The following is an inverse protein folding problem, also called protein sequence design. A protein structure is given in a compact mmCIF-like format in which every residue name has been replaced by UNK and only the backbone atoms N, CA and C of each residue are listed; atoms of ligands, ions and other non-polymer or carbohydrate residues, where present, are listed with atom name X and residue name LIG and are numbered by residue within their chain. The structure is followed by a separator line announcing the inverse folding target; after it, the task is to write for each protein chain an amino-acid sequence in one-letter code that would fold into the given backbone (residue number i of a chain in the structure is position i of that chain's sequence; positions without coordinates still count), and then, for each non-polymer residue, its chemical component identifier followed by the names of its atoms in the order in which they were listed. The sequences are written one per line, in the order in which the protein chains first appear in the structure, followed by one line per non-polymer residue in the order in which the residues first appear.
data_IF_034015294590
#
_entry.id   IF_034015294590
#
_cell.length_a   1.000
_cell.length_b   1.000
_cell.length_c   1.000
_cell.angle_alpha   90.00
_cell.angle_beta   90.00
_cell.angle_gamma   90.00
#
_symmetry.space_group_name_H-M   'P 1'
#
loop_
_entity.id
_entity.type
_entity.pdbx_description
1 polymer ?
#
# COMPACT_ATOMS: atom_id res chain seq x y z
N UNK A 1 5.45 1.24 2.90
CA UNK A 1 3.93 2.26 3.57
C UNK A 1 3.64 2.70 2.49
N UNK A 2 1.77 2.57 2.51
CA UNK A 2 0.60 2.66 1.83
C UNK A 2 0.01 3.75 2.35
N UNK A 3 0.20 5.04 1.24
CA UNK A 3 -0.67 5.65 1.81
C UNK A 3 -2.03 6.13 1.24
N UNK A 4 -3.06 6.24 2.23
CA UNK A 4 -4.48 6.25 1.29
C UNK A 4 -4.75 4.72 0.97
N UNK A 5 -4.98 3.81 1.78
CA UNK A 5 -5.00 2.45 1.87
C UNK A 5 -6.57 2.06 1.78
N UNK A 6 -7.55 2.60 1.61
CA UNK A 6 -8.74 2.77 1.22
C UNK A 6 -9.04 1.15 2.72
N UNK A 7 -9.56 0.05 1.73
CA UNK A 7 -10.26 -1.12 2.39
C UNK A 7 -9.52 -2.06 3.04
N UNK A 8 -8.32 -1.93 2.30
CA UNK A 8 -6.74 -2.30 2.75
C UNK A 8 -6.29 -3.83 1.99
N UNK A 9 -6.99 -3.57 0.54
CA UNK A 9 -6.13 -4.45 -0.35
C UNK A 9 -5.32 -4.17 -1.08
N UNK A 10 -4.50 -2.89 -1.34
CA UNK A 10 -3.53 -2.76 -1.76
C UNK A 10 -2.19 -2.93 -0.50
N UNK A 11 -2.29 -2.68 0.71
CA UNK A 11 -1.33 -3.06 2.15
C UNK A 11 -1.40 -4.30 1.99
N UNK A 12 -2.43 -5.76 1.66
CA UNK A 12 -2.29 -6.69 1.94
C UNK A 12 -1.77 -7.64 0.49
N UNK A 13 -1.75 -6.93 -0.17
CA UNK A 13 -1.10 -7.35 -1.63
C UNK A 13 0.60 -7.36 -1.57
N UNK A 14 0.97 -5.83 -0.61
CA UNK A 14 2.24 -5.78 -0.64
C UNK A 14 2.40 -6.83 0.18
N UNK A 15 1.96 -7.32 1.27
CA UNK A 15 2.18 -8.39 2.18
C UNK A 15 2.56 -9.77 1.53
N UNK A 16 1.78 -9.84 0.90
CA UNK A 16 1.41 -11.42 0.06
C UNK A 16 2.83 -11.03 -0.74
N UNK A 17 3.11 -10.04 -0.95
CA UNK A 17 4.34 -10.02 -1.98
C UNK A 17 5.58 -10.35 -1.45
N UNK A 18 6.02 -9.62 -0.27
CA UNK A 18 6.55 -10.18 1.11
C UNK A 18 6.94 -10.97 1.21
N UNK A 19 6.13 -12.00 1.52
CA UNK A 19 5.91 -13.43 2.06
C UNK A 19 6.37 -14.16 0.81
N UNK A 20 5.80 -13.89 -0.08
CA UNK A 20 6.38 -14.95 -1.62
C UNK A 20 7.29 -14.82 -2.01
N UNK A 21 8.94 -13.31 -1.73
CA UNK A 21 9.95 -12.71 -1.89
C UNK A 21 10.55 -13.29 -1.01
N UNK A 22 10.14 -13.98 0.45
CA UNK A 22 10.62 -14.47 1.40
C UNK A 22 10.69 -15.56 1.40
N UNK A 23 9.78 -16.58 0.24
CA UNK A 23 9.64 -18.19 0.13
C UNK A 23 10.84 -18.02 -1.20
N UNK A 24 11.16 -17.45 -1.77
CA UNK A 24 11.09 -17.93 -3.37
C UNK A 24 13.29 -17.33 -2.64
N UNK A 25 13.18 -16.62 -2.35
CA UNK A 25 14.56 -16.24 -2.21
C UNK A 25 15.31 -16.88 -0.69
N UNK A 26 14.63 -18.12 -0.10
CA UNK A 26 15.11 -18.82 0.82
C UNK A 26 15.85 -17.34 1.68
N UNK A 27 15.59 -16.39 2.39
CA UNK A 27 16.10 -15.67 3.04
C UNK A 27 15.10 -15.29 4.46
N UNK A 28 15.00 -14.86 5.63
CA UNK A 28 14.67 -14.32 6.62
C UNK A 28 14.45 -12.74 6.09
N UNK A 29 13.17 -12.50 5.67
CA UNK A 29 12.83 -10.65 5.57
C UNK A 29 12.17 -10.30 6.72
N UNK A 30 12.43 -9.63 7.25
CA UNK A 30 11.51 -8.64 8.53
C UNK A 30 11.37 -7.49 8.08
N UNK A 31 9.90 -7.58 7.55
CA UNK A 31 8.93 -6.21 7.10
C UNK A 31 7.86 -6.19 7.73
N UNK A 32 8.00 -4.88 7.61
CA UNK A 32 6.60 -4.55 8.68
C UNK A 32 5.88 -3.44 7.85
N UNK A 33 4.62 -2.86 7.76
CA UNK A 33 3.75 -2.42 6.52
C UNK A 33 3.31 -1.55 7.23
N UNK A 34 3.28 -0.23 7.01
CA UNK A 34 2.46 0.82 7.44
C UNK A 34 1.53 1.03 6.31
N UNK A 35 -0.15 0.97 7.21
CA UNK A 35 -0.58 2.09 5.86
C UNK A 35 -2.17 2.53 6.78
N UNK A 36 -1.72 3.70 5.51
CA UNK A 36 -2.74 5.06 6.59
C UNK A 36 -4.18 5.32 5.61
N UNK A 37 -5.03 6.03 6.47
CA UNK A 37 -6.06 6.63 5.90
C UNK A 37 -6.55 7.41 6.66
N UNK A 38 -7.54 8.19 5.83
CA UNK A 38 -8.63 9.38 6.75
C UNK A 38 -9.55 9.14 7.34
N UNK A 39 -10.12 7.78 6.52
CA UNK A 39 -11.41 7.61 6.70
C UNK A 39 -11.43 5.99 7.74
N UNK A 40 -11.76 6.56 8.99
CA UNK A 40 -11.82 5.09 10.01
C UNK A 40 -12.69 3.93 9.88
N UNK A 41 -13.54 4.47 9.09
CA UNK A 41 -14.40 3.40 8.62
C UNK A 41 -13.70 1.91 7.45
N UNK A 42 -12.72 2.82 6.78
CA UNK A 42 -12.55 2.49 5.80
C UNK A 42 -11.13 1.09 6.43
N UNK A 43 -10.47 1.61 7.14
CA UNK A 43 -9.37 1.31 8.25
C UNK A 43 -10.36 0.23 9.03
N UNK A 44 -11.04 0.75 9.58
CA UNK A 44 -11.88 -0.81 10.51
C UNK A 44 -12.34 -1.68 9.52
N UNK A 45 -12.58 -1.17 8.42
CA UNK A 45 -12.96 -2.50 7.21
C UNK A 45 -11.32 -3.61 7.16
N UNK A 46 -10.18 -2.41 6.57
CA UNK A 46 -9.41 -3.00 6.48
C UNK A 46 -8.75 -4.08 7.56
N UNK A 47 -8.62 -3.37 8.56
CA UNK A 47 -8.22 -3.91 9.66
C UNK A 47 -9.00 -5.26 10.30
N UNK A 48 -10.10 -5.44 9.63
CA UNK A 48 -11.31 -6.71 9.99
C UNK A 48 -10.64 -7.87 9.29
N UNK A 49 -10.25 -7.55 7.79
CA UNK A 49 -9.50 -8.20 6.58
C UNK A 49 -10.76 -9.29 6.10
N UNK A 50 -11.72 -9.05 6.24
CA UNK A 50 -13.13 -9.60 5.36
C UNK A 50 -13.61 -9.47 4.27
N UNK A 51 -13.71 -9.82 2.65
CA UNK A 51 -13.60 -9.51 1.61
C UNK A 51 -14.52 -10.25 1.11
N UNK A 52 -15.67 -9.96 0.33
CA UNK A 52 -16.55 -10.66 -0.62
C UNK A 52 -15.58 -11.35 -1.45
N UNK A 53 -15.62 -12.89 -1.94
CA UNK A 53 -14.61 -13.07 -3.16
C UNK A 53 -16.05 -13.62 -3.90
N UNK A 54 -15.56 -13.56 -5.48
CA UNK A 54 -16.42 -14.31 -6.38
C UNK A 54 -15.22 -15.41 -7.31
N UNK A 55 -15.50 -16.05 -7.51
CA UNK A 55 -14.85 -17.71 -8.45
C UNK A 55 -14.43 -16.71 -10.04
N UNK A 56 -15.54 -15.75 -10.37
CA UNK A 56 -15.48 -15.80 -11.95
C UNK A 56 -14.68 -14.59 -12.02
N UNK A 57 -13.75 -13.81 -11.34
CA UNK A 57 -13.01 -12.41 -10.92
C UNK A 57 -12.20 -13.11 -11.21
N UNK A 58 -11.00 -13.09 -12.20
CA UNK A 58 -9.78 -12.73 -12.07
C UNK A 58 -8.85 -12.11 -11.23
N UNK A 59 -9.24 -11.97 -9.79
CA UNK A 59 -8.94 -11.16 -8.67
C UNK A 59 -7.55 -11.42 -8.30
N UNK A 60 -6.87 -12.25 -7.99
CA UNK A 60 -5.52 -12.55 -8.34
C UNK A 60 -4.44 -13.25 -9.31
N UNK A 61 -3.41 -12.53 -9.10
CA UNK A 61 -2.46 -12.99 -10.27
C UNK A 61 -1.83 -14.53 -9.96
N UNK A 62 -1.68 -15.22 -10.75
CA UNK A 62 -1.36 -16.84 -11.14
C UNK A 62 -0.80 -17.26 -10.17
N UNK A 63 0.14 -16.55 -9.34
CA UNK A 63 1.50 -17.00 -8.34
C UNK A 63 0.52 -16.63 -7.40
N UNK A 64 -0.81 -16.39 -7.12
CA UNK A 64 -0.84 -16.24 -5.83
C UNK A 64 -2.09 -17.42 -5.78
N UNK A 65 -2.31 -17.99 -4.78
CA UNK A 65 -3.15 -19.57 -4.32
C UNK A 65 -3.76 -18.71 -2.66
N UNK A 66 -4.50 -18.56 -2.79
CA UNK A 66 -5.98 -17.61 -1.52
C UNK A 66 -5.54 -18.60 -0.42
N UNK A 67 -5.93 -19.92 -0.76
CA UNK A 67 -6.06 -20.65 0.97
C UNK A 67 -4.51 -20.35 1.01
N UNK A 68 -3.44 -19.95 0.40
CA UNK A 68 -2.27 -19.73 1.43
C UNK A 68 -2.27 -18.39 2.09
N UNK A 69 -3.43 -17.27 1.76
CA UNK A 69 -3.36 -16.05 2.57
C UNK A 69 -4.90 -15.89 3.22
N UNK A 70 -5.49 -16.72 2.78
CA UNK A 70 -7.15 -16.38 3.32
C UNK A 70 -7.61 -17.59 3.60
N UNK A 71 -8.89 -17.93 4.62
CA UNK A 71 -9.77 -18.38 4.81
C UNK A 71 -11.26 -18.06 4.24
N UNK A 72 -11.50 -19.14 4.08
CA UNK A 72 -12.35 -19.02 3.10
C UNK A 72 -14.29 -19.22 3.97
N UNK A 73 -14.92 -18.78 4.21
CA UNK A 73 -16.09 -19.01 4.43
C UNK A 73 -17.52 -18.90 3.59
N UNK A 74 -18.29 -19.79 3.19
CA UNK A 74 -19.46 -20.19 2.77
C UNK A 74 -20.64 -19.37 3.81
N UNK A 75 -21.51 -18.52 3.52
CA UNK A 75 -22.48 -17.78 4.40
C UNK A 75 -23.74 -17.92 2.96
N UNK A 76 -24.86 -18.26 3.58
CA UNK A 76 -26.28 -18.32 2.52
C UNK A 76 -27.35 -16.96 3.21
N UNK A 77 -27.59 -15.84 2.09
CA UNK A 77 -28.54 -15.27 2.79
C UNK A 77 -29.57 -15.13 1.58
N UNK A 78 -30.67 -14.66 1.71
CA UNK A 78 -31.95 -14.41 0.80
C UNK A 78 -31.63 -14.37 -0.46
N UNK A 79 -30.15 -13.47 -0.98
CA UNK A 79 -30.34 -13.44 -2.55
C UNK A 79 -29.17 -14.72 -3.23
N UNK A 80 -28.96 -15.32 -2.17
CA UNK A 80 -28.27 -16.84 -2.69
C UNK A 80 -27.02 -17.08 -1.75
N UNK A 81 -26.17 -18.14 -2.18
CA UNK A 81 -24.55 -18.40 -1.26
C UNK A 81 -23.59 -16.98 -1.70
N UNK A 82 -23.32 -16.77 -0.62
CA UNK A 82 -21.86 -16.04 -0.77
C UNK A 82 -20.85 -16.06 -0.30
N UNK A 83 -19.68 -15.90 -1.36
CA UNK A 83 -18.27 -16.72 -0.24
C UNK A 83 -17.47 -15.38 -0.12
N UNK A 84 -17.28 -15.22 1.33
CA UNK A 84 -16.31 -14.42 2.01
C UNK A 84 -14.86 -14.97 2.43
N UNK A 85 -14.06 -14.46 1.98
CA UNK A 85 -12.42 -14.98 2.59
C UNK A 85 -12.10 -13.56 3.55
N UNK A 86 -11.24 -14.79 4.52
CA UNK A 86 -10.74 -13.66 5.55
C UNK A 86 -9.33 -14.20 5.91
N UNK A 87 -8.63 -12.52 5.72
CA UNK A 87 -7.24 -12.30 5.82
C UNK A 87 -6.77 -13.34 6.84
N UNK A 88 -5.67 -14.14 6.78
CA UNK A 88 -4.54 -14.77 8.07
C UNK A 88 -4.08 -13.90 8.41
N UNK A 89 -4.04 -14.49 9.67
CA UNK A 89 -3.51 -13.66 10.81
C UNK A 89 -2.15 -13.18 10.66
N UNK A 90 -1.20 -14.06 9.95
CA UNK A 90 0.04 -13.88 9.41
C UNK A 90 0.13 -12.78 8.39
N UNK A 91 -0.08 -12.45 7.78
CA UNK A 91 -0.48 -11.25 6.59
C UNK A 91 -1.09 -9.95 7.62
N UNK A 92 -2.26 -9.96 8.52
CA UNK A 92 -2.30 -8.85 9.45
C UNK A 92 -1.38 -8.48 10.47
N UNK A 93 -0.58 -9.78 11.10
CA UNK A 93 0.76 -9.24 11.59
C UNK A 93 1.52 -7.90 11.43
N UNK A 94 1.63 -8.08 10.18
CA UNK A 94 2.54 -7.42 9.08
C UNK A 94 2.10 -6.38 9.10
N UNK A 95 0.81 -5.62 8.83
CA UNK A 95 0.45 -4.08 8.96
C UNK A 95 -0.12 -3.75 9.95
N UNK A 96 0.19 -2.32 10.10
CA UNK A 96 -0.45 -1.42 11.27
C UNK A 96 -1.12 -0.77 10.19
N UNK A 97 -2.70 -0.37 10.67
CA UNK A 97 -3.29 0.15 10.21
C UNK A 97 -3.12 1.45 11.25
N UNK A 98 -3.22 3.19 10.18
CA UNK A 98 -3.60 4.37 11.21
C UNK A 98 -4.31 5.37 10.80
N UNK A 99 -4.84 6.38 10.83
CA UNK A 99 -5.65 7.47 10.76
C UNK A 99 -4.42 8.56 10.37
N UNK A 100 -4.39 8.89 9.21
CA UNK A 100 -3.44 9.86 8.72
C UNK A 100 -4.20 11.01 7.72
N UNK A 101 -4.17 12.21 7.71
CA UNK A 101 -4.58 12.98 6.51
C UNK A 101 -3.15 13.38 5.59
N UNK A 102 -3.29 13.11 4.32
CA UNK A 102 -2.03 13.88 3.31
C UNK A 102 -1.38 14.74 3.30
N UNK A 103 -3.08 16.14 4.26
CA UNK A 103 -2.60 17.11 3.79
C UNK A 103 -2.02 18.12 5.14
N UNK A 104 -2.07 17.29 6.33
CA UNK A 104 -0.96 17.30 7.39
C UNK A 104 0.25 17.60 7.59
N UNK A 105 0.33 19.59 7.82
CA UNK A 105 1.78 19.31 7.75
C UNK A 105 3.20 18.61 8.19
N UNK A 106 2.95 17.73 8.93
CA UNK A 106 4.15 16.83 9.56
C UNK A 106 3.59 15.08 9.66
N UNK A 107 4.04 14.35 8.90
CA UNK A 107 3.59 13.25 9.35
C UNK A 107 4.73 12.82 10.54
N UNK A 108 4.11 11.58 11.26
CA UNK A 108 4.54 10.93 12.63
C UNK A 108 5.77 9.83 12.34
N UNK A 109 6.34 10.18 10.99
CA UNK A 109 7.75 9.30 10.73
C UNK A 109 8.31 9.83 10.89
N UNK A 110 9.94 9.27 10.57
CA UNK A 110 11.47 9.65 10.56
C UNK A 110 11.38 9.67 9.38
N UNK A 111 12.87 10.67 8.86
CA UNK A 111 13.50 10.69 7.94
C UNK A 111 13.90 10.36 7.42
N UNK A 112 13.97 9.35 6.45
CA UNK A 112 14.58 7.96 5.51
C UNK A 112 13.82 7.19 6.13
N UNK A 113 12.20 6.99 6.83
CA UNK A 113 12.36 5.87 7.49
C UNK A 113 12.01 4.61 6.71
N UNK A 114 11.24 5.09 5.82
CA UNK A 114 10.64 4.10 4.76
C UNK A 114 11.61 3.39 3.34
N UNK A 115 11.58 2.01 3.00
CA UNK A 115 12.46 1.17 2.06
C UNK A 115 11.62 1.54 0.55
N UNK A 116 10.14 1.75 1.34
CA UNK A 116 9.11 1.62 -0.38
C UNK A 116 8.26 2.38 0.61
N UNK A 117 7.52 3.28 -0.47
CA UNK A 117 6.50 4.04 -0.82
C UNK A 117 5.30 3.82 -1.38
N UNK A 118 3.86 3.35 -1.26
CA UNK A 118 3.05 3.43 -2.14
C UNK A 118 2.40 4.40 -1.95
N UNK A 119 2.00 5.60 -2.66
CA UNK A 119 0.97 6.46 -3.19
C UNK A 119 0.39 6.30 -4.87
N UNK A 120 -1.40 5.90 -4.49
CA UNK A 120 -1.38 5.53 -5.56
C UNK A 120 -2.82 5.83 -5.79
N UNK A 121 -3.38 6.41 -6.58
CA UNK A 121 -4.93 6.40 -6.98
C UNK A 121 -5.53 7.70 -6.02
N UNK A 122 -4.77 8.70 -5.50
CA UNK A 122 -5.47 9.32 -4.72
C UNK A 122 -4.68 10.55 -4.68
N UNK A 123 -3.83 11.26 -5.42
CA UNK A 123 -3.34 12.50 -5.56
C UNK A 123 -4.36 12.97 -6.64
N UNK A 124 -5.10 12.09 -7.61
CA UNK A 124 -6.26 12.76 -7.88
C UNK A 124 -7.19 13.62 -7.09
N UNK A 125 -7.57 13.87 -6.53
CA UNK A 125 -7.88 14.09 -5.46
C UNK A 125 -7.58 15.80 -4.90
N UNK A 126 -6.68 16.09 -5.65
CA UNK A 126 -5.96 17.44 -4.96
C UNK A 126 -5.15 18.07 -6.02
N UNK A 127 -5.39 19.38 -5.76
CA UNK A 127 -4.96 20.26 -6.62
C UNK A 127 -3.15 19.92 -6.78
N UNK A 128 -3.07 20.65 -7.90
CA UNK A 128 -1.54 20.48 -8.15
C UNK A 128 -0.85 20.51 -7.84
N UNK A 129 -0.65 21.65 -6.33
CA UNK A 129 -0.08 22.15 -5.13
C UNK A 129 0.33 20.94 -4.46
N UNK A 130 -0.96 20.94 -3.51
CA UNK A 130 -1.37 19.60 -3.07
C UNK A 130 -0.48 18.23 -3.17
N UNK A 131 -0.72 18.17 -4.53
CA UNK A 131 -0.30 17.32 -5.09
C UNK A 131 1.40 17.17 -4.67
N UNK A 132 1.82 18.52 -4.79
CA UNK A 132 3.64 18.21 -5.37
C UNK A 132 4.14 18.28 -3.63
N UNK A 133 3.28 19.39 -2.61
CA UNK A 133 3.43 18.87 -1.19
C UNK A 133 3.30 18.15 -0.56
N UNK A 134 2.40 17.17 -0.76
CA UNK A 134 2.14 16.02 -0.30
C UNK A 134 3.45 14.72 -0.78
N UNK A 135 3.53 14.99 -2.28
CA UNK A 135 4.87 14.38 -2.81
C UNK A 135 5.70 14.30 -1.91
N UNK A 136 6.46 15.57 -1.52
CA UNK A 136 7.36 16.21 -1.12
C UNK A 136 7.42 15.49 0.17
N UNK A 137 6.34 15.48 1.05
CA UNK A 137 6.31 15.04 2.27
C UNK A 137 6.68 13.67 2.45
N UNK A 138 6.10 12.67 1.53
CA UNK A 138 5.93 11.65 1.28
C UNK A 138 7.93 11.31 0.88
N UNK A 139 8.11 11.65 0.35
CA UNK A 139 9.82 11.62 -0.52
C UNK A 139 10.94 11.95 0.75
N UNK A 140 10.19 12.81 1.72
CA UNK A 140 11.09 12.94 2.98
C UNK A 140 11.66 11.60 4.02
N UNK A 141 10.32 10.91 3.53
CA UNK A 141 10.23 9.71 4.75
C UNK A 141 11.01 8.75 3.76
N UNK A 142 11.06 8.78 2.28
CA UNK A 142 11.76 7.62 1.78
C UNK A 142 13.32 7.56 1.72
N UNK A 143 13.82 6.33 2.02
CA UNK A 143 15.51 6.21 1.96
C UNK A 143 15.99 6.40 0.39
N UNK A 144 17.22 7.16 0.54
CA UNK A 144 18.01 7.04 -1.12
C UNK A 144 17.81 5.72 -1.19
N UNK A 145 17.79 5.10 -2.54
CA UNK A 145 17.52 3.96 -3.02
C UNK A 145 16.42 3.18 -2.79
N UNK A 146 15.33 4.04 -1.88
CA UNK A 146 14.02 3.40 -1.73
C UNK A 146 12.99 3.68 -3.00
N UNK A 147 12.18 2.98 -2.97
CA UNK A 147 11.13 3.09 -4.42
C UNK A 147 9.70 3.96 -3.68
N UNK A 148 9.28 5.21 -4.88
CA UNK A 148 8.46 5.25 -4.43
C UNK A 148 7.14 4.39 -6.02
N UNK A 149 5.78 4.54 -5.57
CA UNK A 149 5.08 3.55 -6.52
C UNK A 149 4.00 4.93 -7.18
N UNK A 150 3.23 5.60 -7.79
CA UNK A 150 2.59 6.34 -8.34
C UNK A 150 1.66 5.50 -9.21
N UNK A 151 0.25 6.05 -8.75
CA UNK A 151 -0.65 5.76 -9.79
C UNK A 151 -0.97 5.89 -11.13
N UNK A 152 -1.88 5.23 -12.05
CA UNK A 152 -1.75 5.62 -13.34
C UNK A 152 -1.36 6.80 -14.22
N UNK A 153 -2.09 7.67 -13.26
CA UNK A 153 -2.14 8.74 -13.81
C UNK A 153 -1.50 10.04 -12.97
N UNK A 154 -0.78 9.90 -12.12
CA UNK A 154 0.09 10.19 -10.77
C UNK A 154 1.33 10.18 -11.76
N UNK A 155 2.32 11.25 -11.27
CA UNK A 155 3.50 11.37 -11.76
C UNK A 155 4.46 12.15 -10.40
N UNK A 156 5.52 12.16 -10.72
CA UNK A 156 6.36 12.60 -9.42
C UNK A 156 6.61 13.85 -8.89
N UNK A 157 6.05 15.16 -10.44
CA UNK A 157 6.00 16.49 -9.92
C UNK A 157 7.41 16.80 -10.00
N UNK A 158 7.76 18.10 -8.99
CA UNK A 158 8.72 18.40 -8.71
C UNK A 158 9.92 17.40 -8.25
N UNK A 159 10.03 16.40 -7.96
CA UNK A 159 11.14 15.11 -7.90
C UNK A 159 11.04 14.84 -9.05
N UNK A 160 11.12 15.05 -10.29
CA UNK A 160 11.58 14.69 -11.25
C UNK A 160 13.42 14.73 -11.34
N UNK A 161 13.77 15.89 -10.90
CA UNK A 161 15.16 16.04 -10.61
C UNK A 161 15.69 14.51 -9.69
N UNK A 162 15.03 14.25 -8.83
CA UNK A 162 15.54 13.97 -7.67
C UNK A 162 15.26 11.74 -7.53
N UNK A 163 14.76 11.80 -8.78
CA UNK A 163 14.30 10.14 -8.58
C UNK A 163 14.82 10.04 -9.81
N UNK A 164 14.81 8.17 -10.21
CA UNK A 164 14.89 7.83 -11.42
C UNK A 164 13.81 6.82 -11.57
N UNK A 165 13.47 7.07 -13.04
CA UNK A 165 12.26 6.14 -13.23
C UNK A 165 12.59 5.12 -13.45
N UNK A 166 12.39 3.72 -13.00
CA UNK A 166 12.62 2.46 -13.22
C UNK A 166 11.93 1.40 -13.63
N UNK A 167 10.08 1.90 -13.74
CA UNK A 167 8.87 1.32 -14.82
C UNK A 167 7.96 2.48 -14.35
N UNK A 168 6.91 2.14 -15.39
CA UNK A 168 5.62 2.74 -15.37
C UNK A 168 5.33 3.45 -13.85
N UNK A 169 5.11 4.10 -14.01
CA UNK A 169 5.25 4.75 -12.27
C UNK A 169 5.66 4.51 -11.39
N UNK A 170 6.81 3.88 -11.68
CA UNK A 170 7.99 3.19 -9.58
C UNK A 170 9.13 4.19 -10.35
N UNK A 171 9.38 4.63 -9.25
CA UNK A 171 10.41 5.78 -9.51
C UNK A 171 11.95 5.33 -7.84
N UNK A 172 12.81 5.47 -8.36
CA UNK A 172 13.90 5.32 -7.18
C UNK A 172 14.24 6.57 -6.53
N UNK A 173 14.54 6.87 -5.23
CA UNK A 173 14.94 7.71 -5.16
C UNK A 173 16.72 8.02 -5.12
N UNK A 174 17.25 9.24 -5.81
CA UNK A 174 18.58 8.78 -5.70
C UNK A 174 19.39 10.24 -4.85
N UNK A 175 18.74 11.03 -4.70
CA UNK A 175 19.38 12.03 -3.70
C UNK A 175 18.33 12.53 -2.37
N UNK A 176 18.54 13.45 -1.93
CA UNK A 176 17.52 14.12 -0.87
C UNK A 176 17.74 15.58 -1.77
N UNK A 177 16.45 15.96 -0.90
CA UNK A 177 16.23 17.50 -1.57
C UNK A 177 16.67 18.57 -0.07
N UNK A 178 17.63 19.32 -0.38
CA UNK A 178 18.55 20.19 0.38
C UNK A 178 17.41 20.77 1.41
N UNK A 179 16.27 21.02 0.62
CA UNK A 179 15.32 22.13 1.72
C UNK A 179 14.57 21.47 2.78
N UNK A 180 14.29 20.29 2.19
CA UNK A 180 12.70 19.54 2.85
C UNK A 180 13.81 18.46 4.68
#
# INVERSE_FOLDING_TARGET
YCSASSTGEEPYSMAMTVLKAKEELNKSINASIIATDIDTNVLQYAANGIYRYSKSSKEFPDWIRPQNYFKRRVQKNLAGEEVLIKVNEDLKKMITFQIMNLNDNNYPFSKNQFDVIFCRNVLIYFSAEDQNEILKKLFRHLKIGGTLYLGHSENPQDLVNYVKRVGQNIFVKEKEILWL
#
